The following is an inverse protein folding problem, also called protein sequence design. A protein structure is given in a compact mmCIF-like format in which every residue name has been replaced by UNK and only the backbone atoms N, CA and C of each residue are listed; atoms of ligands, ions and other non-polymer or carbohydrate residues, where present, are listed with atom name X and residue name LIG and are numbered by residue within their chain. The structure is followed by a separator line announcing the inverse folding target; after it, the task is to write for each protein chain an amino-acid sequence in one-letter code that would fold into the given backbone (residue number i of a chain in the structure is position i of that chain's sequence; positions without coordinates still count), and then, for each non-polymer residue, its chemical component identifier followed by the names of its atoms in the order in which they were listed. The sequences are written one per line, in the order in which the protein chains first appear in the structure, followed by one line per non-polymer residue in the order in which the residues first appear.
data_IF_322200525232
#
_entry.id   IF_322200525232
#
_cell.length_a   1.000
_cell.length_b   1.000
_cell.length_c   1.000
_cell.angle_alpha   90.00
_cell.angle_beta   90.00
_cell.angle_gamma   90.00
#
_symmetry.space_group_name_H-M   'P 1'
#
loop_
_entity.id
_entity.type
_entity.pdbx_description
1 polymer ?
#
# COMPACT_ATOMS: atom_id res chain seq x y z
N UNK A 1 18.99 11.10 -16.51
CA UNK A 1 18.61 9.82 -16.99
C UNK A 1 17.83 10.12 -17.76
N UNK A 2 17.58 8.98 -19.06
CA UNK A 2 16.98 9.10 -19.83
C UNK A 2 15.41 9.14 -19.99
N UNK A 3 14.68 9.71 -20.76
CA UNK A 3 13.26 9.89 -20.50
C UNK A 3 12.67 8.99 -20.78
N UNK A 4 12.56 8.03 -21.48
CA UNK A 4 12.45 6.33 -22.10
C UNK A 4 12.29 5.44 -20.71
N UNK A 5 13.73 6.11 -20.02
CA UNK A 5 13.60 5.08 -19.00
C UNK A 5 13.00 5.53 -17.16
N UNK A 6 13.26 6.29 -17.69
CA UNK A 6 11.94 7.38 -16.57
C UNK A 6 10.89 6.96 -16.81
N UNK A 7 10.32 6.72 -17.92
CA UNK A 7 8.57 6.44 -18.00
C UNK A 7 8.68 4.78 -17.69
N UNK A 8 8.99 4.34 -17.73
CA UNK A 8 9.40 3.12 -18.27
C UNK A 8 9.43 2.42 -15.85
N UNK A 9 10.45 3.43 -15.53
CA UNK A 9 10.31 2.81 -13.60
C UNK A 9 9.03 3.68 -13.08
N UNK A 10 8.40 5.00 -13.63
CA UNK A 10 7.25 5.45 -13.54
C UNK A 10 6.20 4.46 -13.77
N UNK A 11 5.71 3.80 -15.25
CA UNK A 11 5.42 2.65 -15.25
C UNK A 11 4.97 1.62 -14.04
N UNK A 12 6.22 1.05 -14.17
CA UNK A 12 6.84 0.04 -12.51
C UNK A 12 5.82 0.06 -11.71
N UNK A 13 6.27 1.52 -11.02
CA UNK A 13 6.01 2.14 -9.53
C UNK A 13 4.07 2.19 -9.28
N UNK A 14 3.74 2.64 -10.64
CA UNK A 14 2.58 2.91 -10.62
C UNK A 14 1.54 1.04 -10.33
N UNK A 15 2.23 0.71 -11.44
CA UNK A 15 1.54 -0.90 -11.31
C UNK A 15 2.02 -1.32 -9.61
N UNK A 16 2.83 -1.46 -9.31
CA UNK A 16 3.74 -0.96 -7.80
C UNK A 16 2.37 -1.07 -7.06
N UNK A 17 2.34 0.58 -6.99
CA UNK A 17 1.40 1.01 -6.46
C UNK A 17 -0.39 0.78 -6.41
N UNK A 18 -0.67 0.26 -7.44
CA UNK A 18 -1.85 0.16 -7.63
C UNK A 18 -2.09 -1.58 -6.93
N UNK A 19 -0.98 -2.73 -6.81
CA UNK A 19 -1.10 -3.87 -6.60
C UNK A 19 -1.23 -3.74 -5.29
N UNK A 20 -0.61 -2.90 -3.95
CA UNK A 20 -0.64 -2.86 -2.69
C UNK A 20 -1.94 -1.95 -2.09
N UNK A 21 -2.35 -1.28 -3.11
CA UNK A 21 -3.98 -0.59 -2.92
C UNK A 21 -4.86 -1.80 -3.07
N UNK A 22 -4.92 -2.42 -3.62
CA UNK A 22 -5.44 -3.72 -3.60
C UNK A 22 -5.57 -4.68 -2.42
N UNK A 23 -3.94 -4.73 -2.27
CA UNK A 23 -3.64 -5.58 -0.39
C UNK A 23 -4.41 -5.12 0.43
N UNK A 24 -4.39 -3.72 0.42
CA UNK A 24 -4.96 -2.74 1.70
C UNK A 24 -6.05 -3.39 1.44
N UNK A 25 -6.90 -2.93 0.55
CA UNK A 25 -8.19 -2.84 0.44
C UNK A 25 -8.67 -4.65 0.87
N UNK A 26 -7.62 -5.56 0.91
CA UNK A 26 -8.21 -7.48 0.81
C UNK A 26 -8.01 -7.37 2.17
N UNK A 27 -6.92 -6.35 3.13
CA UNK A 27 -6.65 -6.68 4.26
C UNK A 27 -7.55 -5.73 5.16
N UNK A 28 -8.28 -4.53 4.86
CA UNK A 28 -9.60 -3.71 5.07
C UNK A 28 -10.64 -4.58 5.19
N UNK A 29 -10.88 -5.58 3.79
CA UNK A 29 -12.07 -6.32 4.00
C UNK A 29 -11.98 -7.39 5.43
N UNK A 30 -10.54 -8.19 5.56
CA UNK A 30 -10.11 -9.12 6.31
C UNK A 30 -10.99 -8.52 7.65
N UNK A 31 -10.07 -7.46 7.74
CA UNK A 31 -10.24 -6.61 8.96
C UNK A 31 -11.92 -6.53 9.51
N UNK A 32 -12.98 -6.23 8.30
CA UNK A 32 -14.18 -6.20 8.99
C UNK A 32 -14.74 -6.97 9.06
N UNK A 33 -14.56 -8.10 8.39
CA UNK A 33 -15.03 -9.72 8.67
C UNK A 33 -14.56 -9.90 10.09
N UNK A 34 -13.16 -9.89 10.44
CA UNK A 34 -13.16 -10.13 11.82
C UNK A 34 -13.30 -9.38 13.17
N UNK A 35 -14.25 -8.08 12.70
CA UNK A 35 -14.31 -7.06 13.54
C UNK A 35 -15.89 -7.87 13.33
N UNK A 36 -16.45 -8.61 12.88
CA UNK A 36 -17.89 -8.87 13.04
C UNK A 36 -17.92 -10.33 14.05
N UNK A 37 -17.11 -10.82 14.30
CA UNK A 37 -16.65 -11.89 15.42
C UNK A 37 -16.79 -12.13 16.67
N UNK A 38 -16.93 -11.14 17.14
CA UNK A 38 -17.16 -10.63 18.18
C UNK A 38 -16.10 -9.55 19.08
N UNK A 39 -15.20 -10.32 20.69
CA UNK A 39 -14.56 -9.47 21.05
C UNK A 39 -13.24 -8.89 20.18
N UNK A 40 -13.20 -7.36 19.67
CA UNK A 40 -11.76 -7.39 19.26
C UNK A 40 -10.46 -7.12 19.21
N UNK A 41 -10.89 -7.06 20.99
CA UNK A 41 -9.38 -7.18 21.65
C UNK A 41 -8.21 -8.35 21.98
N UNK A 42 -9.18 -9.22 22.04
CA UNK A 42 -8.71 -10.93 22.07
C UNK A 42 -8.97 -11.29 20.82
N UNK A 43 -9.52 -10.82 19.29
CA UNK A 43 -9.42 -11.61 18.42
C UNK A 43 -7.71 -10.87 17.57
N UNK A 44 -6.54 -11.89 17.90
CA UNK A 44 -5.39 -11.96 17.05
C UNK A 44 -5.84 -11.53 15.81
N UNK A 45 -6.52 -11.98 14.76
CA UNK A 45 -6.66 -12.12 13.45
C UNK A 45 -7.27 -10.41 13.29
N UNK A 46 -7.88 -9.86 13.72
CA UNK A 46 -8.09 -8.37 14.09
C UNK A 46 -7.22 -7.59 14.56
N UNK A 47 -6.29 -7.82 15.37
CA UNK A 47 -4.75 -7.07 15.41
C UNK A 47 -4.12 -6.94 14.98
N UNK A 48 -3.72 -8.30 14.37
CA UNK A 48 -2.56 -8.19 13.37
C UNK A 48 -3.26 -8.00 11.91
N UNK A 49 -4.45 -7.71 11.35
CA UNK A 49 -5.14 -7.39 10.34
C UNK A 49 -5.06 -5.43 10.29
N UNK A 50 -4.66 -4.91 11.33
CA UNK A 50 -4.17 -3.56 11.99
C UNK A 50 -3.28 -3.36 11.68
N UNK A 51 -2.36 -3.89 12.04
CA UNK A 51 -0.51 -3.93 11.77
C UNK A 51 -0.25 -4.07 10.47
N UNK A 52 -0.79 -4.65 9.86
CA UNK A 52 -0.96 -5.57 8.33
C UNK A 52 -0.84 -4.23 7.58
N UNK A 53 -2.79 -3.54 7.83
CA UNK A 53 -3.16 -2.40 7.39
C UNK A 53 -2.08 -0.83 7.48
N UNK A 54 -1.27 -1.05 8.46
CA UNK A 54 -0.61 0.07 8.82
C UNK A 54 0.83 0.01 7.90
N UNK A 55 1.32 -1.31 8.33
CA UNK A 55 2.45 -1.32 7.53
C UNK A 55 2.19 -0.82 5.73
N UNK A 56 0.81 -1.47 5.00
CA UNK A 56 0.84 -1.66 4.22
C UNK A 56 0.18 -0.32 3.43
N UNK A 57 -0.22 0.84 4.29
CA UNK A 57 -0.12 2.53 4.22
C UNK A 57 0.77 3.38 4.07
N UNK A 58 1.72 2.82 5.18
CA UNK A 58 3.32 3.51 5.22
C UNK A 58 4.09 3.22 3.66
N UNK A 59 4.30 1.85 2.77
CA UNK A 59 4.50 1.39 2.18
C UNK A 59 3.77 1.95 0.86
N UNK A 60 2.68 2.49 0.84
CA UNK A 60 1.54 3.05 -0.42
C UNK A 60 2.70 4.78 -0.14
N UNK A 61 2.45 5.09 1.29
CA UNK A 61 2.94 6.54 1.11
C UNK A 61 4.43 6.89 0.64
N UNK A 62 5.49 6.08 0.52
CA UNK A 62 6.95 5.60 0.24
C UNK A 62 6.86 6.05 -1.09
N UNK A 63 6.24 4.66 -1.88
CA UNK A 63 5.64 4.36 -3.26
C UNK A 63 5.23 5.52 -3.51
N UNK A 64 4.21 6.58 -3.24
CA UNK A 64 3.62 8.00 -3.76
C UNK A 64 4.61 8.31 -4.11
N UNK A 65 5.42 8.65 -2.50
CA UNK A 65 7.21 10.04 -2.40
C UNK A 65 7.42 9.31 -3.67
N UNK A 66 8.03 8.16 -3.97
CA UNK A 66 8.73 8.11 -4.95
C UNK A 66 8.69 8.49 -6.59
N UNK A 67 7.12 8.00 -7.03
CA UNK A 67 6.68 8.29 -7.95
C UNK A 67 6.35 9.96 -7.87
N UNK A 68 6.27 10.65 -7.16
CA UNK A 68 6.02 11.98 -7.12
C UNK A 68 7.78 12.56 -7.30
N UNK A 69 9.09 12.02 -6.92
CA UNK A 69 9.84 12.64 -7.48
C UNK A 69 10.49 12.81 -8.81
N UNK A 70 10.39 11.31 -9.35
CA UNK A 70 10.39 10.82 -10.73
C UNK A 70 9.79 11.90 -11.25
N UNK A 71 8.48 12.03 -11.17
CA UNK A 71 7.56 13.12 -12.05
C UNK A 71 8.12 13.99 -12.10
N UNK A 72 8.39 14.98 -10.90
CA UNK A 72 8.92 16.16 -10.74
C UNK A 72 10.56 16.57 -11.64
N UNK A 73 11.24 15.37 -12.26
CA UNK A 73 12.46 15.53 -12.66
C UNK A 73 13.27 15.32 -11.01
N UNK A 74 14.41 15.01 -11.00
CA UNK A 74 15.79 15.32 -10.60
C UNK A 74 16.28 16.89 -10.84
N UNK A 75 15.85 17.74 -10.00
CA UNK A 75 16.27 19.11 -10.26
C UNK A 75 17.79 18.82 -10.55
#
# INVERSE_FOLDING_TARGET
MDEKLRQEKLKMWKENLAELEKDLEKIMLKKGAAAQEGDLSENAAYTMAIEDAETARVRIEEIKKIIRELEKGDK
#
